data_IF_360513078007
#
_entry.id   IF_360513078007
#
_cell.length_a   1.000
_cell.length_b   1.000
_cell.length_c   1.000
_cell.angle_alpha   90.00
_cell.angle_beta   90.00
_cell.angle_gamma   90.00
#
_symmetry.space_group_name_H-M   'P 1'
#
loop_
_entity.id
_entity.type
_entity.pdbx_description
1 polymer ?
#
# COMPACT_ATOMS: atom_id res chain seq x y z
N UNK A 1 -7.21 27.96 39.48
CA UNK A 1 -6.89 26.73 38.44
C UNK A 1 -6.89 27.22 37.20
N UNK A 2 -5.31 27.17 36.58
CA UNK A 2 -5.42 27.90 35.17
C UNK A 2 -6.27 26.94 34.16
N UNK A 3 -6.08 27.48 33.14
CA UNK A 3 -6.70 26.88 31.68
C UNK A 3 -5.87 25.39 31.23
N UNK A 4 -4.58 25.94 31.37
CA UNK A 4 -3.80 24.64 31.65
C UNK A 4 -3.97 23.27 32.23
N UNK A 5 -4.43 23.36 33.29
CA UNK A 5 -4.68 22.91 34.78
C UNK A 5 -6.10 21.74 34.34
N UNK A 6 -7.00 22.44 33.30
CA UNK A 6 -8.20 22.24 32.83
C UNK A 6 -8.03 21.58 31.77
N UNK A 7 -7.01 21.89 30.76
CA UNK A 7 -6.98 21.09 29.42
C UNK A 7 -5.86 20.09 29.63
N UNK A 8 -4.65 20.39 30.77
CA UNK A 8 -4.78 18.65 31.51
C UNK A 8 -5.28 17.85 32.35
N UNK A 9 -6.39 17.89 32.52
CA UNK A 9 -7.49 17.27 33.20
C UNK A 9 -8.74 17.21 32.39
N UNK A 10 -8.86 17.57 31.18
CA UNK A 10 -9.20 16.82 29.82
C UNK A 10 -8.40 15.46 29.54
N UNK A 11 -7.37 15.81 29.25
CA UNK A 11 -6.53 14.81 28.44
C UNK A 11 -6.61 13.29 29.59
N UNK A 12 -6.71 13.11 30.46
CA UNK A 12 -6.68 12.31 31.57
C UNK A 12 -8.38 11.82 31.99
N UNK A 13 -9.04 11.96 31.37
CA UNK A 13 -10.57 11.19 31.79
C UNK A 13 -10.11 9.51 31.14
N UNK A 14 -9.26 9.04 31.69
CA UNK A 14 -9.30 7.54 31.62
C UNK A 14 -10.56 6.80 31.66
N UNK A 15 -10.69 5.91 30.82
CA UNK A 15 -11.88 4.90 30.42
C UNK A 15 -12.44 4.54 31.65
N UNK A 16 -13.42 4.92 32.68
CA UNK A 16 -14.14 4.30 33.51
C UNK A 16 -14.71 2.93 32.92
N UNK A 17 -14.20 1.74 32.72
CA UNK A 17 -14.32 0.68 32.63
C UNK A 17 -13.57 -0.35 31.66
N UNK A 18 -12.63 -0.15 31.81
CA UNK A 18 -12.00 -1.07 30.53
C UNK A 18 -11.88 -1.36 29.38
N UNK A 19 -12.60 -0.04 28.78
CA UNK A 19 -13.53 -0.59 27.53
C UNK A 19 -12.33 0.59 26.32
N UNK A 20 -11.89 -0.03 25.39
CA UNK A 20 -11.37 0.45 24.66
C UNK A 20 -11.76 1.56 23.50
N UNK A 21 -11.59 2.72 23.24
CA UNK A 21 -12.10 3.80 22.68
C UNK A 21 -11.67 3.83 21.33
N UNK A 22 -12.04 4.42 20.34
CA UNK A 22 -11.82 5.16 19.21
C UNK A 22 -10.53 5.66 19.13
N UNK A 23 -10.85 6.59 19.60
CA UNK A 23 -9.69 7.39 19.98
C UNK A 23 -8.36 7.18 20.79
N UNK A 24 -8.50 5.86 21.64
CA UNK A 24 -7.70 5.24 22.36
C UNK A 24 -5.75 4.79 21.37
N UNK A 25 -4.97 5.21 21.97
CA UNK A 25 -3.46 4.86 21.17
C UNK A 25 -3.84 3.34 21.50
N UNK A 26 -3.20 2.76 20.26
CA UNK A 26 -2.48 1.27 20.17
C UNK A 26 -1.62 1.01 19.86
N UNK A 27 -0.25 0.20 20.60
CA UNK A 27 0.50 -0.08 20.59
C UNK A 27 1.18 -1.74 20.00
N UNK A 28 1.91 -1.65 18.49
CA UNK A 28 1.66 -2.61 17.62
C UNK A 28 3.60 -3.39 17.99
N UNK A 29 4.12 -3.50 18.60
CA UNK A 29 5.56 -4.08 19.26
C UNK A 29 5.60 -2.87 19.86
N UNK A 30 6.87 -2.28 18.84
CA UNK A 30 7.23 -1.01 19.51
C UNK A 30 7.15 0.26 18.78
N UNK A 31 5.67 -0.07 17.94
CA UNK A 31 5.51 1.55 17.13
C UNK A 31 3.70 1.54 17.35
N UNK A 32 3.72 2.97 18.34
CA UNK A 32 2.08 3.57 19.17
C UNK A 32 1.42 4.43 18.12
N UNK A 33 0.34 3.96 17.48
CA UNK A 33 -0.71 4.66 16.61
C UNK A 33 -1.37 5.54 17.62
N UNK A 34 -1.70 6.59 17.52
CA UNK A 34 -2.52 7.49 18.03
C UNK A 34 -4.03 7.57 18.11
N UNK A 35 -4.71 6.50 17.43
CA UNK A 35 -5.81 6.23 17.49
C UNK A 35 -6.12 5.08 16.92
N UNK A 36 -7.44 4.19 16.95
CA UNK A 36 -7.83 2.95 16.15
C UNK A 36 -8.57 3.18 14.77
N UNK A 37 -8.21 4.67 14.44
CA UNK A 37 -9.09 4.76 13.15
C UNK A 37 -7.50 5.24 12.19
N UNK A 38 -7.84 3.93 10.78
CA UNK A 38 -7.22 3.99 10.20
C UNK A 38 -7.53 3.98 8.39
N UNK A 39 -6.53 4.57 7.98
CA UNK A 39 -6.94 4.18 6.27
C UNK A 39 -6.50 3.19 5.93
N UNK A 40 -7.88 2.09 5.26
CA UNK A 40 -7.23 0.80 4.49
C UNK A 40 -6.40 1.58 3.54
N UNK A 41 -6.00 0.45 3.03
CA UNK A 41 -4.88 0.29 1.31
C UNK A 41 -6.38 0.03 0.29
N UNK A 42 -6.65 1.18 -0.35
CA UNK A 42 -7.55 1.23 -1.40
C UNK A 42 -7.08 1.48 -3.06
N UNK A 43 -6.59 0.95 -3.90
CA UNK A 43 -6.06 1.46 -4.93
C UNK A 43 -6.56 2.05 -5.84
N UNK A 44 -5.67 3.24 -6.50
CA UNK A 44 -6.64 4.65 -6.93
C UNK A 44 -6.24 4.56 -8.58
N UNK A 45 -5.20 3.56 -8.80
CA UNK A 45 -5.06 3.85 -10.13
C UNK A 45 -4.37 5.52 -10.69
N UNK A 46 -3.62 6.02 -9.81
CA UNK A 46 -3.26 7.17 -10.31
C UNK A 46 -1.81 7.39 -10.46
N UNK A 47 -0.90 6.79 -10.90
CA UNK A 47 0.80 6.37 -11.30
C UNK A 47 0.29 6.39 -13.08
N UNK A 48 -0.75 7.64 -13.52
CA UNK A 48 -0.57 7.89 -14.96
C UNK A 48 0.25 7.59 -15.68
N UNK A 49 1.51 7.96 -15.21
CA UNK A 49 2.48 7.49 -15.95
C UNK A 49 3.23 6.64 -16.46
N UNK A 50 2.46 5.50 -15.29
CA UNK A 50 2.88 3.97 -15.76
C UNK A 50 4.02 3.63 -15.68
N UNK A 51 5.30 4.36 -14.38
CA UNK A 51 6.05 4.46 -14.25
C UNK A 51 6.31 3.70 -12.40
N UNK A 52 4.98 3.80 -12.04
CA UNK A 52 5.16 3.04 -10.11
C UNK A 52 4.88 4.38 -9.70
N UNK A 53 5.48 5.72 -9.86
CA UNK A 53 5.57 6.53 -8.84
C UNK A 53 4.69 7.30 -8.27
N UNK A 54 4.66 7.85 -7.29
CA UNK A 54 3.42 8.41 -6.77
C UNK A 54 3.48 10.18 -7.25
N UNK A 55 2.18 10.34 -7.30
CA UNK A 55 1.60 12.11 -8.24
C UNK A 55 1.56 12.81 -6.60
N UNK A 56 1.65 13.87 -7.39
CA UNK A 56 0.61 14.91 -6.76
C UNK A 56 -0.79 14.61 -6.17
N UNK A 57 -1.32 13.90 -6.94
CA UNK A 57 -2.75 13.39 -6.03
C UNK A 57 -2.50 12.67 -4.97
N UNK A 58 -1.27 11.44 -5.00
CA UNK A 58 -1.27 10.52 -3.58
C UNK A 58 -0.89 11.15 -2.56
N UNK A 59 0.20 12.63 -3.01
CA UNK A 59 0.26 13.30 -1.72
C UNK A 59 -0.98 13.94 -0.92
N UNK A 60 -1.66 14.71 -2.20
CA UNK A 60 -2.84 15.28 -1.21
C UNK A 60 -3.79 13.90 -0.50
N UNK A 61 -3.66 12.77 -1.20
CA UNK A 61 -4.63 11.63 -0.93
C UNK A 61 -4.04 11.48 0.81
N UNK A 62 -2.85 11.22 0.68
CA UNK A 62 -2.77 10.67 2.14
C UNK A 62 -2.36 11.57 3.10
N UNK A 63 -1.43 12.72 2.81
CA UNK A 63 -1.41 13.59 3.64
C UNK A 63 -2.58 14.11 4.17
N UNK A 64 -3.46 14.77 3.27
CA UNK A 64 -4.76 15.48 3.77
C UNK A 64 -5.45 14.45 4.94
N UNK A 65 -4.91 12.58 4.77
CA UNK A 65 -6.33 11.62 5.91
C UNK A 65 -5.46 12.04 7.10
N UNK A 66 -4.08 12.06 7.07
CA UNK A 66 -2.91 12.40 7.79
C UNK A 66 -3.37 13.63 8.72
N UNK A 67 -3.64 14.72 8.37
CA UNK A 67 -4.19 16.27 8.55
C UNK A 67 -5.80 15.97 8.96
N UNK A 68 -6.28 15.29 8.76
CA UNK A 68 -7.93 14.89 9.04
C UNK A 68 -7.49 14.24 10.47
N UNK A 69 -6.59 13.30 11.30
CA UNK A 69 -6.46 12.75 12.27
C UNK A 69 -6.60 11.28 12.33
N UNK A 70 -6.36 10.48 10.83
CA UNK A 70 -6.25 8.97 11.27
C UNK A 70 -5.07 9.00 11.59
N UNK A 71 -5.04 7.67 12.81
CA UNK A 71 -3.59 7.00 13.63
C UNK A 71 -3.27 6.56 12.91
N UNK A 72 -2.93 5.53 11.55
CA UNK A 72 -2.22 5.10 10.40
C UNK A 72 -3.37 5.48 9.18
N UNK A 73 -2.18 5.44 8.42
CA UNK A 73 -2.30 5.73 7.13
C UNK A 73 -1.81 4.63 6.26
N UNK A 74 -2.55 3.69 5.58
CA UNK A 74 -1.70 2.00 4.80
C UNK A 74 -1.95 2.83 3.48
N UNK A 75 -1.13 2.87 2.62
CA UNK A 75 -0.89 3.26 0.88
C UNK A 75 -1.28 2.28 0.51
N UNK A 76 -1.75 2.15 -0.71
CA UNK A 76 -2.57 1.02 -1.43
C UNK A 76 -1.47 0.36 -2.02
N UNK A 77 -2.47 -0.93 -3.01
CA UNK A 77 -1.20 -2.32 -3.54
C UNK A 77 -0.29 -1.43 -3.84
N UNK A 78 0.81 -1.68 -3.56
CA UNK A 78 2.25 -0.97 -3.97
C UNK A 78 3.18 -2.35 -5.06
N UNK A 79 3.46 -2.26 -5.69
CA UNK A 79 3.98 -3.39 -6.95
C UNK A 79 5.35 -3.16 -6.02
N UNK A 80 6.31 -4.86 -5.85
CA UNK A 80 7.28 -5.02 -5.71
C UNK A 80 7.94 -5.60 -6.76
N UNK A 81 7.48 -5.67 -8.16
CA UNK A 81 7.56 -5.67 -9.54
C UNK A 81 7.08 -5.33 -10.98
N UNK A 82 7.99 -4.60 -11.35
CA UNK A 82 6.90 -3.83 -12.76
C UNK A 82 5.30 -4.90 -13.49
N UNK A 83 6.03 -6.31 -13.51
CA UNK A 83 4.68 -7.78 -13.52
C UNK A 83 3.93 -7.50 -12.50
N UNK A 84 4.35 -7.43 -11.18
CA UNK A 84 3.15 -7.48 -10.11
C UNK A 84 2.26 -6.22 -9.93
N UNK A 85 2.28 -5.57 -10.94
CA UNK A 85 1.06 -4.25 -10.62
C UNK A 85 -0.18 -4.92 -11.25
N UNK A 86 -1.36 -4.59 -10.41
CA UNK A 86 -2.43 -4.97 -10.78
C UNK A 86 -3.09 -4.27 -12.43
N UNK A 87 -2.72 -3.11 -12.28
CA UNK A 87 -2.89 -2.33 -13.64
C UNK A 87 -1.40 -1.25 -13.70
N UNK A 88 -1.02 -1.00 -15.31
CA UNK A 88 -0.36 0.38 -15.60
C UNK A 88 -0.34 1.10 -14.73
N UNK A 89 -1.52 1.51 -14.07
CA UNK A 89 -1.38 3.13 -13.14
C UNK A 89 -1.16 3.03 -12.02
N UNK A 90 -0.98 1.65 -11.03
CA UNK A 90 -0.52 1.04 -9.73
C UNK A 90 0.83 1.86 -9.74
N UNK A 91 0.39 2.01 -8.53
CA UNK A 91 2.13 2.59 -7.03
C UNK A 91 2.83 1.02 -7.14
N UNK A 92 4.41 1.38 -7.61
CA UNK A 92 5.46 0.13 -7.28
C UNK A 92 6.59 0.94 -6.07
N UNK A 93 7.49 -0.08 -5.79
CA UNK A 93 8.29 0.19 -5.31
C UNK A 93 9.31 -1.25 -5.47
N UNK A 94 9.84 -0.90 -6.77
CA UNK A 94 10.60 -2.25 -7.43
C UNK A 94 12.21 -1.65 -7.50
N UNK A 95 12.21 -0.48 -7.65
CA UNK A 95 13.08 0.23 -7.85
C UNK A 95 13.86 1.73 -6.72
N UNK A 96 14.98 1.84 -6.87
CA UNK A 96 15.48 2.88 -5.90
C UNK A 96 14.98 4.09 -6.79
N UNK A 97 14.79 4.29 -7.76
CA UNK A 97 14.50 5.82 -7.75
C UNK A 97 12.83 6.08 -7.58
N UNK A 98 12.22 5.63 -7.09
CA UNK A 98 10.58 5.47 -6.71
C UNK A 98 10.49 6.13 -5.16
N UNK A 99 11.75 5.66 -4.52
CA UNK A 99 12.72 6.42 -3.11
C UNK A 99 12.21 7.45 -3.03
N UNK A 100 12.60 8.34 -3.98
CA UNK A 100 12.81 9.82 -3.48
C UNK A 100 11.26 10.46 -3.25
N UNK A 101 10.68 10.25 -4.51
CA UNK A 101 9.33 10.15 -4.94
C UNK A 101 8.35 10.00 -3.70
N UNK A 102 8.87 8.89 -2.26
CA UNK A 102 7.94 8.82 -1.65
C UNK A 102 8.30 9.51 -0.36
N UNK A 103 9.92 9.96 -0.11
CA UNK A 103 10.31 10.21 0.92
C UNK A 103 9.22 11.63 1.80
N UNK A 104 9.07 12.57 1.02
CA UNK A 104 8.31 13.73 1.56
C UNK A 104 6.97 13.66 1.59
N UNK A 105 6.17 12.46 1.22
CA UNK A 105 4.82 12.18 1.34
C UNK A 105 4.85 11.54 2.95
N UNK A 106 5.56 10.91 2.74
CA UNK A 106 5.81 10.16 4.04
C UNK A 106 6.11 11.07 5.48
N UNK A 107 7.27 11.86 4.88
CA UNK A 107 7.29 13.02 6.34
C UNK A 107 6.67 13.78 6.27
N UNK A 108 5.67 14.55 5.52
CA UNK A 108 4.46 15.37 5.76
C UNK A 108 3.56 14.67 6.84
N UNK A 109 3.16 13.24 6.26
CA UNK A 109 2.17 12.58 7.03
C UNK A 109 2.76 11.71 8.26
N UNK A 110 3.70 12.08 8.78
CA UNK A 110 4.13 11.80 9.82
C UNK A 110 4.31 13.06 10.66
N UNK A 111 4.92 13.95 9.88
CA UNK A 111 4.79 15.18 10.69
C UNK A 111 2.89 15.79 11.35
N UNK A 112 2.21 15.78 10.22
CA UNK A 112 0.58 15.43 10.77
C UNK A 112 0.18 14.08 11.60
N UNK A 113 1.46 13.72 12.29
CA UNK A 113 1.03 12.34 13.28
C UNK A 113 0.47 11.57 13.21
N UNK A 114 0.36 10.83 11.71
CA UNK A 114 -0.03 9.79 11.49
C UNK A 114 1.29 8.59 11.41
N UNK A 115 1.06 7.54 11.92
CA UNK A 115 1.44 6.30 11.20
C UNK A 115 1.53 6.00 9.86
N UNK A 116 2.79 5.69 9.30
CA UNK A 116 2.85 5.57 7.73
C UNK A 116 2.74 3.68 7.39
N UNK A 117 2.04 3.32 7.01
CA UNK A 117 2.56 1.97 6.31
C UNK A 117 2.06 1.88 4.87
N UNK A 118 2.81 0.88 4.01
CA UNK A 118 2.62 0.24 2.65
C UNK A 118 2.28 -1.11 2.75
N UNK A 119 1.38 -1.00 2.11
CA UNK A 119 0.88 -2.00 1.69
C UNK A 119 1.64 -2.65 0.06
N UNK A 120 2.27 -3.87 0.75
CA UNK A 120 3.38 -4.59 -0.66
C UNK A 120 2.81 -5.69 -1.46
N UNK A 121 2.46 -5.56 -2.79
CA UNK A 121 1.59 -6.49 -3.48
C UNK A 121 2.48 -6.96 -4.74
N UNK A 122 1.95 -8.02 -5.18
CA UNK A 122 2.13 -9.28 -6.40
C UNK A 122 0.55 -9.53 -7.12
N UNK A 123 0.22 -9.25 -8.03
CA UNK A 123 -1.05 -9.44 -8.46
C UNK A 123 -0.97 -10.84 -9.12
N UNK A 124 -0.39 -11.18 -9.20
CA UNK A 124 0.11 -12.75 -9.93
C UNK A 124 -0.78 -13.05 -11.37
N UNK A 125 -2.26 -13.59 -11.44
CA UNK A 125 -3.08 -13.92 -12.40
C UNK A 125 -3.75 -13.37 -12.95
N UNK A 126 -3.59 -12.05 -11.52
CA UNK A 126 -4.80 -10.70 -12.15
C UNK A 126 -3.94 -9.16 -12.24
N UNK A 127 -2.76 -9.38 -12.54
CA UNK A 127 -2.37 -8.58 -12.80
C UNK A 127 -2.63 -7.97 -14.32
N UNK A 128 -2.46 -7.11 -15.21
CA UNK A 128 -1.98 -6.31 -16.15
C UNK A 128 -3.50 -5.97 -16.95
N UNK A 129 -4.33 -5.70 -15.73
CA UNK A 129 -6.01 -5.61 -16.03
C UNK A 129 -6.22 -4.04 -16.35
N UNK A 130 -6.65 -3.06 -17.08
CA UNK A 130 -7.14 -2.26 -16.84
C UNK A 130 -7.56 -1.49 -15.97
N UNK A 131 -7.52 0.18 -16.29
CA UNK A 131 -7.79 0.80 -15.38
C UNK A 131 -8.62 2.08 -16.04
N UNK A 132 -9.13 3.04 -15.46
CA UNK A 132 -10.43 4.26 -16.01
C UNK A 132 -9.77 4.77 -17.00
N UNK A 133 -8.63 5.37 -16.70
CA UNK A 133 -7.89 6.33 -17.32
C UNK A 133 -7.19 5.42 -18.66
N UNK A 134 -7.43 4.63 -18.76
CA UNK A 134 -6.94 3.76 -20.33
C UNK A 134 -8.04 2.36 -20.43
N UNK A 135 -8.75 2.40 -20.16
CA UNK A 135 -9.99 1.14 -20.41
C UNK A 135 -9.64 -0.30 -20.23
N UNK A 136 -10.49 -0.89 -20.74
CA UNK A 136 -10.42 -2.30 -20.16
C UNK A 136 -10.56 -2.91 -18.88
N UNK A 137 -11.05 -1.99 -18.48
CA UNK A 137 -12.19 -2.08 -17.22
C UNK A 137 -12.42 -3.94 -16.88
N UNK A 138 -11.78 -5.16 -16.14
CA UNK A 138 -11.96 -5.97 -15.94
C UNK A 138 -11.76 -7.25 -17.11
N UNK A 139 -10.85 -6.71 -18.13
CA UNK A 139 -10.32 -7.34 -18.57
C UNK A 139 -8.37 -6.84 -19.10
N UNK A 140 -7.85 -7.85 -19.52
CA UNK A 140 -6.39 -7.83 -19.72
C UNK A 140 -6.16 -6.90 -20.65
N UNK A 141 -5.41 -5.98 -20.39
CA UNK A 141 -4.70 -5.22 -21.13
C UNK A 141 -3.65 -5.75 -22.52
N UNK A 142 -3.94 -5.48 -23.92
CA UNK A 142 -3.35 -6.03 -24.41
C UNK A 142 -1.28 -5.80 -24.38
N UNK A 143 -0.15 -6.29 -24.68
CA UNK A 143 0.97 -5.79 -24.98
C UNK A 143 1.40 -4.52 -25.40
N UNK A 144 0.87 -4.40 -26.57
CA UNK A 144 0.67 -2.94 -27.71
C UNK A 144 -0.37 -1.95 -26.97
N UNK A 145 -0.83 -2.46 -25.83
CA UNK A 145 -1.48 -1.10 -25.31
C UNK A 145 -0.67 -0.44 -24.10
N UNK A 146 0.43 -1.12 -23.70
CA UNK A 146 1.18 -1.30 -22.17
C UNK A 146 0.67 -2.26 -21.46
N UNK A 147 -0.13 -3.68 -21.42
CA UNK A 147 0.01 -4.71 -20.80
C UNK A 147 1.37 -5.40 -20.77
N UNK A 148 1.16 -6.51 -20.36
CA UNK A 148 2.54 -7.95 -19.84
C UNK A 148 2.01 -8.82 -19.74
N UNK A 149 2.73 -9.76 -20.27
CA UNK A 149 2.72 -11.56 -19.94
C UNK A 149 2.52 -11.48 -17.83
N UNK A 150 1.07 -11.62 -17.68
CA UNK A 150 0.69 -12.16 -16.54
C UNK A 150 1.76 -13.49 -16.02
N UNK A 151 1.84 -13.40 -14.50
CA UNK A 151 2.85 -14.88 -13.86
C UNK A 151 1.52 -15.41 -12.75
N UNK A 152 1.74 -16.41 -12.32
CA UNK A 152 0.95 -17.47 -11.52
C UNK A 152 1.41 -18.54 -10.77
N UNK A 153 1.20 -19.21 -9.59
CA UNK A 153 2.01 -20.34 -9.40
C UNK A 153 1.07 -21.39 -10.48
N UNK A 154 0.04 -21.38 -11.11
CA UNK A 154 -0.27 -22.25 -11.97
C UNK A 154 -0.78 -21.82 -13.24
N UNK A 155 -1.09 -22.35 -14.58
CA UNK A 155 -1.62 -21.51 -15.79
C UNK A 155 -2.90 -22.17 -15.87
N UNK A 156 -3.62 -21.33 -14.26
CA UNK A 156 -5.08 -21.34 -14.61
C UNK A 156 -5.36 -19.45 -14.90
N UNK A 157 -6.23 -19.37 -15.53
CA UNK A 157 -6.63 -17.81 -15.73
C UNK A 157 -7.76 -17.42 -14.87
N UNK A 158 -8.02 -16.43 -14.20
CA UNK A 158 -9.05 -15.56 -13.59
C UNK A 158 -10.44 -15.27 -14.23
N UNK A 159 -11.10 -15.73 -14.07
CA UNK A 159 -12.44 -15.12 -15.03
C UNK A 159 -11.73 -15.13 -16.79
N UNK A 160 -12.34 -13.87 -17.09
CA UNK A 160 -12.22 -13.74 -18.42
C UNK A 160 -10.45 -13.13 -18.55
N UNK A 161 -9.42 -12.97 -18.13
CA UNK A 161 -8.78 -12.51 -17.77
C UNK A 161 -7.61 -13.50 -18.64
N UNK A 162 -6.62 -13.12 -19.23
CA UNK A 162 -5.49 -13.62 -19.49
C UNK A 162 -4.98 -15.23 -19.31
N UNK A 163 -4.59 -15.88 -19.65
CA UNK A 163 -3.92 -17.33 -18.85
C UNK A 163 -2.28 -16.79 -18.74
N UNK A 164 -1.67 -16.67 -17.12
CA UNK A 164 -1.06 -16.15 -16.54
C UNK A 164 -0.07 -17.83 -17.44
N UNK A 165 1.28 -17.39 -17.69
CA UNK A 165 2.40 -18.58 -17.34
C UNK A 165 2.77 -18.96 -15.87
N UNK A 166 2.87 -20.11 -15.61
CA UNK A 166 3.62 -20.67 -14.55
C UNK A 166 5.04 -20.47 -14.30
N UNK A 167 4.68 -19.98 -12.98
CA UNK A 167 6.10 -19.60 -12.43
C UNK A 167 7.04 -21.00 -12.06
N UNK A 168 8.28 -20.77 -12.21
CA UNK A 168 9.37 -21.55 -11.87
C UNK A 168 9.53 -21.67 -10.31
N UNK A 169 10.25 -22.42 -9.66
CA UNK A 169 10.74 -22.58 -7.86
C UNK A 169 11.90 -20.87 -8.31
N UNK A 170 12.42 -20.88 -8.92
CA UNK A 170 13.75 -20.17 -8.80
C UNK A 170 12.93 -18.82 -8.65
N UNK A 171 11.81 -18.65 -9.97
CA UNK A 171 11.14 -16.95 -10.28
C UNK A 171 10.36 -16.96 -8.48
N UNK A 172 10.42 -17.79 -8.13
CA UNK A 172 8.87 -17.62 -6.85
C UNK A 172 10.17 -17.44 -6.20
N UNK A 173 11.39 -17.84 -5.92
CA UNK A 173 12.31 -17.19 -4.62
C UNK A 173 12.57 -15.89 -5.12
N UNK A 174 12.80 -15.40 -6.54
CA UNK A 174 13.15 -14.36 -6.91
C UNK A 174 12.17 -12.98 -6.01
N UNK A 175 10.95 -13.59 -6.88
CA UNK A 175 9.64 -12.65 -6.02
C UNK A 175 9.93 -12.45 -4.65
N UNK A 176 10.39 -13.30 -3.97
CA UNK A 176 10.34 -13.27 -2.56
C UNK A 176 11.22 -12.70 -1.83
N UNK A 177 12.45 -12.62 -2.73
CA UNK A 177 13.76 -11.79 -2.49
C UNK A 177 13.23 -10.00 -3.10
N UNK A 178 12.22 -10.03 -3.97
CA UNK A 178 11.37 -8.75 -4.50
C UNK A 178 10.84 -7.81 -3.37
N UNK A 179 9.60 -8.92 -2.51
CA UNK A 179 9.20 -8.53 -1.43
C UNK A 179 10.12 -7.92 -0.07
N UNK A 180 10.99 -8.85 -0.09
CA UNK A 180 12.51 -8.68 0.85
C UNK A 180 13.17 -7.13 0.73
N UNK A 181 13.24 -6.64 -0.85
CA UNK A 181 13.68 -5.56 -1.00
C UNK A 181 13.16 -3.98 -1.32
N UNK A 182 11.74 -4.61 -1.58
CA UNK A 182 11.01 -3.27 -1.39
C UNK A 182 10.71 -3.28 0.28
N UNK A 183 10.88 -4.28 0.92
CA UNK A 183 10.42 -3.92 2.37
C UNK A 183 11.72 -2.81 3.03
N UNK A 184 12.83 -2.93 2.37
CA UNK A 184 13.77 -3.01 3.04
C UNK A 184 13.84 -0.88 2.08
N UNK A 185 13.53 -1.23 1.16
CA UNK A 185 13.03 0.31 0.21
C UNK A 185 12.18 1.31 1.06
N UNK A 186 10.77 0.40 1.73
CA UNK A 186 9.89 1.32 2.58
C UNK A 186 10.66 1.62 3.81
N UNK A 187 11.28 0.69 4.60
CA UNK A 187 12.35 1.28 5.51
C UNK A 187 12.60 2.66 5.66
N UNK A 188 13.60 3.04 4.48
CA UNK A 188 14.55 3.69 4.13
C UNK A 188 13.99 4.73 3.47
N UNK A 189 12.55 4.95 3.29
CA UNK A 189 11.87 5.96 2.68
C UNK A 189 11.56 5.97 4.47
N UNK A 190 11.26 5.64 5.51
CA UNK A 190 10.83 6.32 6.75
C UNK A 190 9.67 5.92 7.00
N UNK A 191 8.60 4.91 6.13
CA UNK A 191 7.47 4.05 6.48
C UNK A 191 8.06 3.29 7.83
N UNK A 192 6.69 3.07 8.59
CA UNK A 192 6.71 2.81 10.04
C UNK A 192 6.37 0.92 10.36
N UNK A 193 5.87 0.60 8.99
CA UNK A 193 5.24 -0.36 9.03
C UNK A 193 5.15 -0.94 7.82
N UNK A 194 5.06 -2.19 7.07
CA UNK A 194 4.70 -2.93 5.85
C UNK A 194 3.63 -3.42 5.93
N UNK A 195 2.76 -3.88 5.24
CA UNK A 195 1.51 -4.85 5.12
C UNK A 195 1.76 -5.81 3.65
N UNK A 196 1.68 -7.20 3.98
CA UNK A 196 1.79 -8.32 3.28
C UNK A 196 0.54 -8.41 2.72
N UNK A 197 0.15 -8.27 1.16
CA UNK A 197 -0.68 -8.37 0.77
C UNK A 197 -1.17 -10.21 0.05
N UNK A 198 -1.54 -10.70 0.96
CA UNK A 198 -2.19 -12.14 0.70
C UNK A 198 -3.54 -12.41 0.87
N UNK A 199 -4.42 -11.33 0.41
CA UNK A 199 -5.79 -11.81 0.45
C UNK A 199 -6.26 -11.91 -1.36
N UNK A 200 -7.63 -11.54 -1.68
CA UNK A 200 -8.20 -11.13 -2.82
C UNK A 200 -7.73 -12.13 -4.13
N UNK A 201 -7.62 -13.09 -3.91
CA UNK A 201 -6.56 -13.78 -5.63
C UNK A 201 -5.58 -13.41 -5.87
N UNK A 202 -4.65 -12.30 -4.99
CA UNK A 202 -3.56 -11.80 -5.78
C UNK A 202 -1.98 -13.18 -5.54
N UNK A 203 -1.09 -13.10 -5.87
CA UNK A 203 -0.40 -13.80 -5.77
C UNK A 203 -0.28 -14.80 -4.76
N UNK A 204 -0.22 -13.95 -3.64
CA UNK A 204 -0.02 -14.70 -2.20
C UNK A 204 -0.85 -15.57 -1.95
N UNK A 205 -2.25 -15.66 -2.21
CA UNK A 205 -3.28 -16.31 -2.13
C UNK A 205 -3.89 -17.40 -3.09
N UNK A 206 -2.64 -17.19 -4.66
CA UNK A 206 -3.14 -18.22 -5.15
C UNK A 206 -2.43 -19.49 -4.88
N UNK A 207 -1.34 -19.29 -4.02
CA UNK A 207 -0.63 -20.90 -3.29
C UNK A 207 -1.76 -21.27 -2.67
#
# INVERSE_FOLDING_TARGET
MSEDEKKAKRSKKATTNGTVGLFDPMTLRGMTVRNRIWLPPMDTYSALAQDGLPTPFHYQHYVSRAMGGFGMVIVEATAVAPEGRISPCDLGLWADEQMDAWRWIVADAKAAGATMAVQLNHAGRKASTGCFSIGYEHESVPEEQGGWQIVGPSANAFGPLDKPRELTVDEIHAIVDRFRDAAWRAYDIGFDAVEIHAAHGYLLSQF
#
